data_IF_894736469986
#
_entry.id   IF_894736469986
#
_cell.length_a   1.000
_cell.length_b   1.000
_cell.length_c   1.000
_cell.angle_alpha   90.00
_cell.angle_beta   90.00
_cell.angle_gamma   90.00
#
_symmetry.space_group_name_H-M   'P 1'
#
loop_
_entity.id
_entity.type
_entity.pdbx_description
1 polymer ?
#
# COMPACT_ATOMS: atom_id res chain seq x y z
N UNK A 1 -19.29 -23.62 -4.55
CA UNK A 1 -18.76 -24.10 -2.59
C UNK A 1 -18.15 -23.02 -2.00
N UNK A 2 -18.68 -22.53 -0.64
CA UNK A 2 -18.12 -21.93 -0.04
C UNK A 2 -16.83 -21.67 0.38
N UNK A 3 -15.46 -20.88 0.23
CA UNK A 3 -14.31 -21.37 0.63
C UNK A 3 -14.14 -21.14 2.48
N UNK A 4 -13.26 -22.41 2.99
CA UNK A 4 -13.44 -22.41 4.12
C UNK A 4 -12.11 -21.67 4.91
N UNK A 5 -11.89 -21.52 6.07
CA UNK A 5 -10.85 -21.09 6.67
C UNK A 5 -9.69 -21.94 6.39
N UNK A 6 -9.54 -23.19 6.32
CA UNK A 6 -8.77 -24.29 6.35
C UNK A 6 -8.27 -24.36 4.89
N UNK A 7 -9.25 -24.05 3.49
CA UNK A 7 -9.12 -23.33 2.42
C UNK A 7 -8.14 -22.48 2.21
N UNK A 8 -7.97 -21.36 2.66
CA UNK A 8 -7.45 -20.31 2.64
C UNK A 8 -5.95 -20.47 3.09
N UNK A 9 -6.14 -21.12 4.41
CA UNK A 9 -4.58 -21.72 5.32
C UNK A 9 -3.77 -22.23 4.31
N UNK A 10 -4.63 -23.61 3.30
CA UNK A 10 -3.71 -24.12 2.82
C UNK A 10 -3.33 -23.80 1.60
N UNK A 11 -4.05 -22.38 0.84
CA UNK A 11 -3.61 -22.11 -0.05
C UNK A 11 -2.13 -21.08 0.70
N UNK A 12 -2.13 -20.50 1.54
CA UNK A 12 -0.70 -19.97 2.04
C UNK A 12 -0.09 -20.71 2.64
N UNK A 13 0.14 -21.94 3.46
CA UNK A 13 0.83 -23.08 3.84
C UNK A 13 1.44 -23.73 2.30
N UNK A 14 1.19 -23.41 1.15
CA UNK A 14 1.36 -24.31 0.02
C UNK A 14 2.30 -23.43 -0.59
N UNK A 15 2.13 -22.48 -0.61
CA UNK A 15 3.44 -20.76 -1.11
C UNK A 15 3.76 -20.04 -0.39
N UNK A 16 4.27 -20.68 1.32
CA UNK A 16 5.07 -19.93 2.27
C UNK A 16 6.05 -19.22 1.88
N UNK A 17 6.90 -20.23 1.19
CA UNK A 17 8.51 -19.69 0.72
C UNK A 17 8.81 -18.81 -0.14
N UNK A 18 7.35 -18.44 -0.94
CA UNK A 18 7.30 -17.66 -1.88
C UNK A 18 6.55 -16.74 -2.05
N UNK A 19 5.50 -16.82 -1.04
CA UNK A 19 4.69 -15.08 -0.71
C UNK A 19 4.52 -13.63 -0.03
N UNK A 20 3.82 -13.11 -0.37
CA UNK A 20 4.12 -11.61 0.10
C UNK A 20 2.40 -11.50 0.30
N UNK A 21 2.45 -10.87 1.83
CA UNK A 21 1.10 -10.33 2.06
C UNK A 21 0.92 -8.54 1.34
N UNK A 22 -0.20 -8.20 0.82
CA UNK A 22 -0.48 -6.86 0.39
C UNK A 22 -2.07 -6.76 1.50
N UNK A 23 -2.05 -5.76 2.58
CA UNK A 23 -2.80 -5.61 3.39
C UNK A 23 -2.99 -4.12 3.47
N UNK A 24 -4.49 -4.15 3.16
CA UNK A 24 -5.18 -2.07 3.79
C UNK A 24 -5.48 -2.24 4.68
N UNK A 25 -6.60 -1.34 5.11
CA UNK A 25 -7.27 -0.96 5.93
C UNK A 25 -8.19 -1.36 6.94
N UNK A 26 -8.63 -2.68 6.20
CA UNK A 26 -9.42 -3.59 6.84
C UNK A 26 -9.27 -4.29 7.12
N UNK A 27 -8.05 -4.68 7.79
CA UNK A 27 -7.28 -5.38 8.94
C UNK A 27 -7.30 -4.54 10.36
N UNK A 28 -7.61 -2.75 10.29
CA UNK A 28 -7.79 -2.14 11.22
C UNK A 28 -9.76 -2.02 11.70
N UNK A 29 -10.60 -2.12 11.01
CA UNK A 29 -11.64 -2.15 10.64
C UNK A 29 -11.91 -3.78 11.30
N UNK A 30 -11.35 -5.02 10.80
CA UNK A 30 -11.66 -6.07 11.46
C UNK A 30 -11.23 -6.35 13.22
N UNK A 31 -10.19 -5.94 13.65
CA UNK A 31 -9.47 -5.76 14.85
C UNK A 31 -9.80 -4.52 15.55
N UNK A 32 -10.59 -3.15 15.00
CA UNK A 32 -11.47 -1.98 15.81
C UNK A 32 -9.71 -1.61 16.25
N UNK A 33 -8.51 -1.30 16.01
CA UNK A 33 -7.72 -0.98 16.27
C UNK A 33 -7.27 0.64 15.40
N UNK A 34 -8.09 1.08 14.76
CA UNK A 34 -7.91 2.23 13.83
C UNK A 34 -9.79 2.70 13.50
N UNK A 35 -10.39 2.88 13.94
CA UNK A 35 -12.02 3.38 13.10
C UNK A 35 -11.86 4.64 12.15
N UNK A 36 -11.00 4.75 11.74
CA UNK A 36 -10.93 6.08 10.35
C UNK A 36 -10.69 5.13 9.50
N UNK A 37 -12.22 5.77 8.59
CA UNK A 37 -11.74 4.94 6.68
C UNK A 37 -11.05 5.89 6.28
N UNK A 38 -10.62 5.41 5.12
CA UNK A 38 -10.26 7.01 4.10
C UNK A 38 -11.19 7.98 3.70
N UNK A 39 -12.34 7.41 3.78
CA UNK A 39 -13.35 8.30 3.32
C UNK A 39 -13.96 9.42 4.37
N UNK A 40 -13.88 8.84 5.86
CA UNK A 40 -13.85 9.64 6.88
C UNK A 40 -12.65 10.68 6.87
N UNK A 41 -11.60 9.85 6.77
CA UNK A 41 -10.27 10.91 7.06
C UNK A 41 -10.47 12.17 5.81
N UNK A 42 -11.06 11.58 4.44
CA UNK A 42 -11.16 12.99 3.89
C UNK A 42 -12.28 13.84 3.98
N UNK A 43 -13.73 13.89 4.60
CA UNK A 43 -14.12 14.16 4.81
C UNK A 43 -14.42 15.03 6.17
N UNK A 44 -13.80 14.59 7.24
CA UNK A 44 -12.82 15.50 8.23
C UNK A 44 -11.60 16.26 7.43
N UNK A 45 -10.46 16.19 6.85
CA UNK A 45 -9.80 17.19 6.56
C UNK A 45 -10.61 18.39 5.44
N UNK A 46 -11.33 17.77 4.57
CA UNK A 46 -12.95 18.68 4.40
C UNK A 46 -13.33 19.83 5.67
N UNK A 47 -14.05 19.04 6.27
CA UNK A 47 -14.38 19.87 7.51
C UNK A 47 -13.60 21.20 8.53
N UNK A 48 -12.09 20.19 8.16
CA UNK A 48 -11.05 20.68 9.19
C UNK A 48 -10.22 21.88 8.10
N UNK A 49 -10.49 22.04 7.06
CA UNK A 49 -9.98 23.14 6.19
C UNK A 49 -10.77 23.70 5.02
N UNK A 50 -12.10 23.62 4.88
CA UNK A 50 -13.01 24.27 4.04
C UNK A 50 -13.87 24.69 4.75
N UNK A 51 -14.17 24.31 6.29
CA UNK A 51 -14.95 24.68 7.25
C UNK A 51 -16.56 24.19 6.96
N UNK A 52 -17.08 23.20 6.45
CA UNK A 52 -18.36 23.20 5.91
C UNK A 52 -18.00 21.86 5.98
N UNK A 53 -19.01 20.68 6.39
CA UNK A 53 -19.37 19.16 6.23
C UNK A 53 -20.06 18.77 4.76
N UNK A 54 -19.21 18.40 4.14
CA UNK A 54 -19.38 17.60 3.11
C UNK A 54 -19.17 16.05 2.46
N UNK A 55 -20.06 15.40 1.85
CA UNK A 55 -20.57 13.92 1.41
C UNK A 55 -19.30 13.67 0.33
N UNK A 56 -18.96 13.08 0.24
CA UNK A 56 -17.81 12.61 -1.17
C UNK A 56 -19.08 12.33 -2.04
N UNK A 57 -18.88 12.78 -3.41
CA UNK A 57 -20.45 13.10 -4.26
C UNK A 57 -20.33 11.41 -5.09
N UNK A 58 -21.55 11.10 -5.59
CA UNK A 58 -21.33 9.80 -6.08
C UNK A 58 -20.68 10.09 -7.47
N UNK A 59 -19.81 9.41 -8.12
CA UNK A 59 -18.68 9.61 -9.44
C UNK A 59 -17.39 10.31 -9.19
N UNK A 60 -17.43 10.54 -7.67
CA UNK A 60 -15.96 11.40 -7.72
C UNK A 60 -14.78 10.77 -6.66
N UNK A 61 -13.68 10.26 -7.33
CA UNK A 61 -12.74 9.12 -6.32
C UNK A 61 -12.48 10.01 -5.34
N UNK A 62 -11.39 9.50 -4.33
CA UNK A 62 -11.02 10.03 -3.10
C UNK A 62 -10.20 10.62 -3.23
N UNK A 63 -9.21 10.32 -4.39
CA UNK A 63 -8.09 11.15 -4.66
C UNK A 63 -8.44 12.90 -5.21
N UNK A 64 -9.45 12.30 -6.51
CA UNK A 64 -10.22 13.74 -7.03
C UNK A 64 -10.77 14.64 -5.54
N UNK A 65 -11.40 14.10 -4.53
CA UNK A 65 -12.10 15.00 -3.70
C UNK A 65 -11.00 15.21 -2.85
N UNK A 66 -10.00 15.30 -2.59
CA UNK A 66 -8.71 15.54 -2.02
C UNK A 66 -8.25 16.78 -2.82
N UNK A 67 -8.38 16.74 -4.22
CA UNK A 67 -7.27 17.58 -5.06
C UNK A 67 -8.42 19.05 -4.94
N UNK A 68 -10.17 18.70 -5.23
CA UNK A 68 -10.94 19.63 -5.46
C UNK A 68 -11.09 20.03 -3.84
N UNK A 69 -10.05 19.43 -2.47
CA UNK A 69 -10.07 20.32 -0.90
C UNK A 69 -9.57 21.37 -1.72
N UNK A 70 -8.15 20.85 -1.59
CA UNK A 70 -6.93 21.92 -2.07
C UNK A 70 -7.67 23.11 -2.79
N UNK A 71 -8.05 22.88 -3.99
CA UNK A 71 -9.15 24.06 -4.66
C UNK A 71 -9.81 24.96 -4.09
N UNK A 72 -10.80 24.49 -3.24
CA UNK A 72 -11.87 25.00 -2.26
C UNK A 72 -10.86 26.16 -0.95
N UNK A 73 -10.21 25.32 -0.74
CA UNK A 73 -9.00 25.97 0.36
C UNK A 73 -8.78 27.25 -0.16
N UNK A 74 -7.98 27.35 -1.04
CA UNK A 74 -7.64 28.60 -2.07
C UNK A 74 -8.57 29.39 -2.66
N UNK A 75 -9.16 28.79 -3.23
CA UNK A 75 -10.58 29.53 -3.91
C UNK A 75 -11.96 29.96 -3.30
N UNK A 76 -11.81 29.57 -2.12
CA UNK A 76 -12.96 29.87 -1.30
C UNK A 76 -13.95 30.73 -1.86
N UNK A 77 -14.77 31.29 -1.29
CA UNK A 77 -16.24 31.75 -2.10
C UNK A 77 -15.98 33.11 -2.67
N UNK A 78 -14.69 33.69 -2.67
CA UNK A 78 -14.72 34.99 -3.51
C UNK A 78 -13.45 35.12 -4.48
N UNK A 79 -12.73 34.36 -4.75
CA UNK A 79 -12.17 33.39 -5.89
C UNK A 79 -10.98 34.48 -6.34
N UNK A 80 -10.44 35.19 -5.45
CA UNK A 80 -9.23 36.39 -5.19
C UNK A 80 -8.28 36.39 -4.88
N UNK A 81 -7.95 35.63 -4.49
CA UNK A 81 -5.79 35.36 -3.91
C UNK A 81 -5.73 34.35 -5.14
N UNK A 82 -4.66 35.09 -5.86
CA UNK A 82 -3.29 34.20 -7.16
C UNK A 82 -2.84 33.46 -6.06
N UNK A 83 -3.18 31.41 -6.05
CA UNK A 83 -2.81 30.63 -5.55
C UNK A 83 -0.97 30.54 -5.86
N UNK A 84 -0.09 30.96 -5.16
CA UNK A 84 1.42 30.61 -5.43
C UNK A 84 1.73 29.01 -4.88
N UNK A 85 2.87 28.88 -5.79
CA UNK A 85 3.52 27.73 -5.52
C UNK A 85 4.28 27.52 -4.11
N UNK A 86 4.02 28.09 -3.20
CA UNK A 86 4.59 28.42 -2.04
C UNK A 86 3.75 27.97 -1.10
N UNK A 87 2.23 28.88 -1.10
CA UNK A 87 1.69 28.56 -0.35
C UNK A 87 0.76 27.19 -0.39
N UNK A 88 0.92 26.63 -1.57
CA UNK A 88 0.19 25.48 -2.39
C UNK A 88 1.29 24.08 -1.99
N UNK A 89 2.47 24.44 -1.61
CA UNK A 89 3.43 23.48 -0.71
C UNK A 89 3.43 23.50 0.30
N UNK A 90 3.03 24.65 1.58
CA UNK A 90 2.98 25.23 2.96
C UNK A 90 1.25 24.23 3.32
N UNK A 91 0.19 24.06 2.27
CA UNK A 91 -0.74 23.79 2.92
C UNK A 91 -0.52 22.23 2.49
N UNK A 92 -0.23 21.50 1.71
CA UNK A 92 0.29 20.25 1.30
C UNK A 92 1.03 19.23 2.44
N UNK A 93 1.90 19.95 2.95
CA UNK A 93 2.64 19.91 4.42
C UNK A 93 1.73 20.21 5.17
N UNK A 94 1.21 21.39 5.93
CA UNK A 94 0.32 21.28 6.37
C UNK A 94 -0.54 20.07 6.79
N UNK A 95 -1.59 19.67 5.57
CA UNK A 95 -2.53 18.75 5.67
C UNK A 95 -1.70 17.26 5.66
N UNK A 96 -0.72 16.90 5.85
CA UNK A 96 -0.26 15.39 5.48
C UNK A 96 0.26 15.67 6.66
N UNK A 97 1.19 16.72 7.29
CA UNK A 97 1.25 16.47 8.90
C UNK A 97 -0.08 16.66 9.81
N UNK A 98 -0.86 16.72 9.50
CA UNK A 98 -2.48 16.64 10.52
C UNK A 98 -2.85 15.07 10.35
N UNK A 99 -2.73 14.88 9.01
CA UNK A 99 -3.22 13.16 8.49
C UNK A 99 -2.04 12.34 9.75
N UNK A 100 -0.50 12.67 9.75
CA UNK A 100 -0.11 11.82 10.38
C UNK A 100 -0.19 12.01 11.72
N UNK A 101 -0.72 13.10 12.88
CA UNK A 101 -0.87 13.09 13.69
C UNK A 101 -2.01 12.48 14.18
N UNK A 102 -2.99 11.81 13.08
CA UNK A 102 -4.10 11.15 13.71
C UNK A 102 -3.88 10.01 14.05
N UNK A 103 -2.65 9.41 13.78
CA UNK A 103 -2.00 7.92 14.11
C UNK A 103 -0.98 8.01 15.42
N UNK A 104 -1.45 8.26 16.25
CA UNK A 104 -1.24 7.93 17.65
C UNK A 104 -0.24 6.57 18.37
N UNK A 105 0.76 6.35 19.02
CA UNK A 105 0.89 4.90 19.08
C UNK A 105 0.20 4.52 20.60
N UNK A 106 -0.33 2.97 20.23
CA UNK A 106 -0.83 2.42 21.66
C UNK A 106 -0.22 1.22 21.97
N UNK A 107 -0.50 1.17 23.29
CA UNK A 107 0.42 0.44 24.21
C UNK A 107 -0.23 -1.49 24.10
N UNK A 108 -1.40 -1.58 23.20
CA UNK A 108 -1.94 -2.81 22.98
C UNK A 108 -2.36 -2.52 21.36
N UNK A 109 -1.91 -3.69 20.27
CA UNK A 109 -2.86 -4.09 19.56
C UNK A 109 -3.60 -5.13 19.12
N UNK A 110 -5.15 -4.83 18.67
CA UNK A 110 -5.94 -5.95 19.06
C UNK A 110 -5.82 -7.03 16.96
N UNK A 111 -5.01 -6.53 16.65
CA UNK A 111 -4.54 -7.15 15.38
C UNK A 111 -3.25 -8.16 15.55
N UNK A 112 -2.49 -7.43 16.67
CA UNK A 112 -1.12 -8.26 16.84
C UNK A 112 -1.23 -10.20 16.77
N UNK A 113 -2.23 -10.79 17.05
CA UNK A 113 -2.46 -12.09 16.71
C UNK A 113 -2.39 -12.66 15.27
N UNK A 114 -3.07 -11.58 14.54
CA UNK A 114 -3.25 -12.34 13.06
C UNK A 114 -1.53 -11.84 12.35
N UNK A 115 -0.97 -10.93 12.93
CA UNK A 115 0.73 -10.02 12.23
C UNK A 115 1.64 -11.67 12.78
N UNK A 116 1.27 -12.20 14.00
CA UNK A 116 2.01 -13.07 14.31
C UNK A 116 2.00 -14.57 13.68
N UNK A 117 0.51 -14.73 12.98
CA UNK A 117 0.46 -15.51 12.23
C UNK A 117 1.52 -15.51 10.81
N UNK A 118 1.66 -14.38 10.10
CA UNK A 118 2.14 -14.25 9.35
C UNK A 118 4.12 -13.69 9.42
N UNK A 119 3.80 -13.39 10.23
CA UNK A 119 5.36 -13.73 10.84
C UNK A 119 6.01 -14.97 11.15
N UNK A 120 5.03 -15.83 11.80
CA UNK A 120 5.59 -17.36 12.10
C UNK A 120 6.08 -18.08 10.34
N UNK A 121 5.30 -17.56 8.88
CA UNK A 121 5.82 -17.92 7.80
C UNK A 121 6.83 -16.74 7.55
N UNK A 122 7.96 -16.13 8.07
CA UNK A 122 8.77 -15.06 7.75
C UNK A 122 8.51 -14.38 5.92
N UNK A 123 7.56 -13.73 6.09
CA UNK A 123 6.81 -13.31 5.34
C UNK A 123 7.12 -11.83 4.51
N UNK A 124 6.91 -11.01 4.08
CA UNK A 124 6.67 -9.47 3.78
C UNK A 124 5.60 -9.19 3.86
N UNK A 125 5.05 -8.45 4.39
CA UNK A 125 4.09 -7.47 4.60
C UNK A 125 4.50 -6.02 3.89
N UNK A 126 2.98 -5.96 2.36
CA UNK A 126 3.05 -4.44 2.39
C UNK A 126 1.88 -4.05 2.35
N UNK A 127 1.90 -2.78 3.02
CA UNK A 127 0.40 -2.27 3.29
C UNK A 127 0.80 -0.87 2.62
N UNK A 128 -0.90 -0.54 2.35
CA UNK A 128 -1.55 0.94 2.34
C UNK A 128 -1.80 2.02 3.25
N UNK A 129 -1.59 1.55 4.41
CA UNK A 129 -1.80 2.04 5.63
C UNK A 129 -0.40 3.28 6.05
N UNK A 130 -0.97 4.12 6.27
CA UNK A 130 -0.06 5.34 6.80
C UNK A 130 0.76 5.38 8.27
N UNK A 131 -0.10 4.39 9.24
CA UNK A 131 0.27 4.19 10.43
C UNK A 131 1.38 2.94 10.62
N UNK A 132 1.58 3.12 11.84
CA UNK A 132 2.54 1.67 12.22
C UNK A 132 2.32 0.97 13.07
N UNK A 133 0.85 0.45 13.37
CA UNK A 133 0.31 -0.47 14.27
C UNK A 133 0.45 -1.72 13.86
N UNK A 134 0.28 -2.36 12.21
CA UNK A 134 0.77 -3.62 12.01
C UNK A 134 2.44 -3.94 12.49
N UNK A 135 3.53 -2.97 12.21
CA UNK A 135 4.54 -3.32 12.47
C UNK A 135 4.85 -3.05 14.17
N UNK A 136 4.32 -1.91 14.99
CA UNK A 136 4.17 -2.04 15.94
C UNK A 136 3.58 -2.96 17.21
N UNK A 137 2.79 -3.41 16.51
CA UNK A 137 1.83 -4.60 17.26
C UNK A 137 3.01 -6.16 17.18
N UNK A 138 4.00 -6.19 16.64
CA UNK A 138 4.63 -7.11 17.16
C UNK A 138 6.76 -6.77 17.06
N UNK A 139 6.40 -5.35 17.99
CA UNK A 139 7.63 -4.64 18.13
C UNK A 139 8.75 -4.34 17.29
N UNK A 140 8.06 -4.49 15.83
CA UNK A 140 9.14 -4.15 14.68
C UNK A 140 9.61 -3.10 14.71
N UNK A 141 10.80 -2.51 14.21
CA UNK A 141 11.75 -1.50 14.64
C UNK A 141 11.59 -0.74 13.04
N UNK A 142 12.23 0.48 13.11
CA UNK A 142 12.27 0.83 11.24
C UNK A 142 14.00 0.60 11.18
N UNK A 143 13.81 0.21 9.79
CA UNK A 143 15.51 0.04 9.20
C UNK A 143 15.28 0.46 7.91
N UNK A 144 16.58 0.61 7.08
CA UNK A 144 16.73 0.83 5.64
C UNK A 144 17.50 0.08 5.28
N UNK A 145 16.87 -0.60 4.01
CA UNK A 145 18.20 -1.24 3.35
C UNK A 145 19.48 -0.01 2.78
N UNK A 146 20.36 -0.81 2.88
CA UNK A 146 21.74 -0.01 2.31
C UNK A 146 21.54 -0.17 0.70
N UNK A 147 21.56 1.26 0.02
CA UNK A 147 21.75 1.15 -1.49
C UNK A 147 23.46 0.81 -1.91
N UNK A 148 23.20 -0.33 -2.86
CA UNK A 148 24.24 -0.55 -3.57
C UNK A 148 24.46 0.75 -4.54
N UNK A 149 25.90 0.76 -5.01
CA UNK A 149 26.24 1.93 -5.70
C UNK A 149 24.69 1.76 -7.04
N UNK A 150 24.21 2.78 -7.33
CA UNK A 150 23.26 3.25 -8.82
C UNK A 150 21.59 2.46 -8.31
N UNK A 151 21.82 2.08 -7.16
CA UNK A 151 20.31 1.66 -6.68
C UNK A 151 19.88 3.09 -6.10
N UNK A 152 18.29 2.74 -5.54
CA UNK A 152 17.25 3.91 -5.03
C UNK A 152 18.20 4.39 -3.71
N UNK A 153 17.96 5.30 -3.82
CA UNK A 153 18.46 5.92 -2.02
C UNK A 153 17.05 6.58 -1.65
N UNK A 154 17.14 6.31 -0.38
CA UNK A 154 16.13 7.06 0.72
C UNK A 154 15.95 8.24 0.37
N UNK A 155 14.50 8.77 0.41
CA UNK A 155 13.81 10.14 0.44
C UNK A 155 12.64 10.61 1.59
N UNK A 156 12.56 11.44 1.82
CA UNK A 156 11.35 11.75 2.62
C UNK A 156 9.78 11.56 1.51
N UNK A 157 10.20 11.93 0.96
CA UNK A 157 8.76 11.69 -0.08
C UNK A 157 8.53 10.40 -0.62
N UNK A 158 9.56 9.63 -0.67
CA UNK A 158 9.61 8.32 -1.61
C UNK A 158 10.48 7.19 0.05
N UNK A 159 10.52 7.11 0.71
CA UNK A 159 10.79 6.33 2.05
C UNK A 159 10.65 4.44 1.51
N UNK A 160 10.87 4.61 0.21
CA UNK A 160 10.93 2.80 -0.48
C UNK A 160 11.76 1.74 0.21
N UNK A 161 12.52 2.32 0.46
CA UNK A 161 13.62 1.36 0.89
C UNK A 161 13.88 1.37 2.50
N UNK A 162 12.98 2.02 3.20
CA UNK A 162 12.65 1.83 4.67
C UNK A 162 11.64 0.51 5.02
N UNK A 163 11.93 0.16 5.59
CA UNK A 163 10.67 -1.28 6.35
C UNK A 163 11.36 -1.14 8.06
N UNK A 164 9.86 -1.72 8.41
CA UNK A 164 10.11 -2.41 9.60
C UNK A 164 10.03 -3.93 10.14
N UNK A 165 11.07 -4.32 11.04
CA UNK A 165 11.30 -5.70 11.07
C UNK A 165 11.63 -5.88 12.58
N UNK A 166 12.15 -6.81 13.34
CA UNK A 166 12.58 -7.27 14.50
C UNK A 166 13.97 -7.37 14.41
N UNK A 167 14.59 -7.86 13.08
CA UNK A 167 16.17 -7.93 12.54
C UNK A 167 15.72 -7.59 11.14
N UNK A 168 17.44 -7.12 11.17
CA UNK A 168 17.86 -6.21 9.62
C UNK A 168 18.02 -7.36 8.92
N UNK A 169 17.26 -7.26 7.67
CA UNK A 169 17.54 -7.81 6.03
C UNK A 169 18.60 -7.14 5.57
N UNK A 170 19.12 -8.09 4.81
CA UNK A 170 19.53 -7.97 3.33
C UNK A 170 19.16 -7.82 2.15
N UNK A 171 17.78 -8.32 2.08
CA UNK A 171 17.00 -8.73 1.37
C UNK A 171 15.72 -8.46 0.55
N UNK A 172 15.06 -7.68 0.49
CA UNK A 172 13.51 -7.47 0.44
C UNK A 172 12.63 -8.64 0.30
N UNK A 173 12.93 -9.87 -0.14
CA UNK A 173 12.32 -11.09 -0.48
C UNK A 173 12.59 -11.94 0.65
N UNK A 174 13.46 -11.81 1.59
CA UNK A 174 13.69 -12.50 2.34
C UNK A 174 13.40 -11.39 4.40
N UNK A 175 13.16 -13.05 4.95
CA UNK A 175 12.26 -12.13 6.23
C UNK A 175 11.08 -11.60 6.29
N UNK A 176 10.87 -11.53 7.20
CA UNK A 176 9.36 -10.70 8.00
C UNK A 176 9.50 -9.58 7.89
N UNK A 177 9.02 -8.46 7.33
CA UNK A 177 9.33 -6.99 7.54
C UNK A 177 8.05 -6.33 6.72
N UNK A 178 7.62 -5.30 7.33
CA UNK A 178 6.43 -4.32 7.40
C UNK A 178 7.03 -3.14 6.11
N UNK A 179 6.71 -3.12 5.00
CA UNK A 179 6.82 -2.24 3.98
C UNK A 179 5.49 -1.07 3.90
N UNK A 180 5.49 0.29 3.68
CA UNK A 180 4.53 1.43 3.76
C UNK A 180 4.38 1.52 1.91
N UNK A 181 3.85 1.15 1.17
CA UNK A 181 3.96 1.63 -0.03
C UNK A 181 2.77 3.27 -0.30
N UNK A 182 2.22 3.10 0.35
CA UNK A 182 1.64 4.49 0.18
C UNK A 182 1.55 5.74 0.72
N UNK A 183 3.09 5.60 1.81
CA UNK A 183 3.66 6.51 2.71
C UNK A 183 3.42 5.95 4.13
N UNK A 184 3.82 6.89 5.08
CA UNK A 184 4.45 6.31 6.23
C UNK A 184 3.67 7.59 7.42
N UNK A 185 2.71 7.51 8.42
CA UNK A 185 3.25 8.82 8.91
C UNK A 185 4.37 9.31 9.61
N UNK A 186 5.21 8.78 9.94
CA UNK A 186 6.66 9.30 10.39
C UNK A 186 7.00 9.75 9.68
N UNK A 187 7.01 10.23 8.30
CA UNK A 187 7.61 11.03 7.30
C UNK A 187 6.37 11.61 6.07
N UNK A 188 5.47 12.63 6.73
CA UNK A 188 4.39 13.03 6.06
C UNK A 188 4.06 13.03 4.45
N UNK A 189 5.45 13.59 4.27
CA UNK A 189 5.66 14.13 3.37
C UNK A 189 5.44 12.59 1.85
N UNK A 190 5.25 11.69 2.72
CA UNK A 190 5.15 10.43 2.11
C UNK A 190 3.78 9.71 1.80
N UNK A 191 2.95 10.89 2.67
CA UNK A 191 1.73 10.33 2.65
C UNK A 191 0.96 10.39 1.07
N UNK A 192 0.04 9.91 0.58
CA UNK A 192 -0.60 9.52 -0.67
C UNK A 192 -2.05 9.95 -0.56
N UNK A 193 -2.63 11.11 -0.59
CA UNK A 193 -3.89 11.68 -0.92
C UNK A 193 -4.73 11.77 -2.43
N UNK A 194 -3.84 13.02 -2.67
CA UNK A 194 -4.54 13.56 -3.70
C UNK A 194 -3.56 12.62 -5.62
N UNK A 195 -4.34 12.80 -6.38
CA UNK A 195 -4.36 12.02 -7.71
C UNK A 195 -2.75 12.55 -8.33
N UNK A 196 -2.29 13.71 -8.22
CA UNK A 196 -1.05 14.19 -8.11
C UNK A 196 -0.21 13.35 -7.38
N UNK A 197 -0.30 12.82 -6.31
CA UNK A 197 0.35 11.81 -5.12
C UNK A 197 0.96 11.14 -5.99
N UNK A 198 0.00 10.12 -6.38
CA UNK A 198 -0.16 8.42 -6.82
C UNK A 198 0.50 8.86 -8.30
N UNK A 199 0.34 10.26 -8.96
CA UNK A 199 1.09 9.87 -10.31
C UNK A 199 2.59 10.39 -10.31
N UNK A 200 3.18 10.90 -9.41
CA UNK A 200 3.99 11.10 -9.17
C UNK A 200 5.35 9.89 -8.57
N UNK A 201 4.19 9.14 -7.68
CA UNK A 201 5.13 7.68 -7.20
C UNK A 201 5.08 6.78 -8.53
N UNK A 202 3.93 6.98 -9.94
CA UNK A 202 3.73 6.00 -10.91
C UNK A 202 4.81 5.98 -11.73
N UNK A 203 5.24 7.90 -11.92
CA UNK A 203 6.54 8.03 -12.81
C UNK A 203 7.70 7.70 -12.09
N UNK A 204 8.13 7.93 -10.81
CA UNK A 204 8.95 7.42 -10.09
C UNK A 204 9.29 5.75 -10.42
N UNK A 205 8.39 5.10 -9.77
CA UNK A 205 8.70 3.58 -10.13
C UNK A 205 8.48 3.39 -12.15
N UNK A 206 8.08 4.39 -12.61
CA UNK A 206 8.11 4.06 -14.25
C UNK A 206 9.78 4.36 -14.38
N UNK A 207 10.40 5.19 -13.96
CA UNK A 207 11.66 5.28 -14.30
C UNK A 207 12.73 4.42 -13.62
N UNK A 208 12.50 3.85 -12.84
CA UNK A 208 13.07 2.86 -12.36
C UNK A 208 12.97 1.56 -12.69
N UNK A 209 11.84 1.12 -13.39
CA UNK A 209 11.53 0.06 -14.22
C UNK A 209 12.11 0.15 -15.25
N UNK A 210 11.72 0.82 -16.13
CA UNK A 210 11.55 1.24 -17.47
C UNK A 210 12.92 2.15 -18.31
N UNK A 211 13.91 3.12 -17.21
CA UNK A 211 14.35 4.21 -17.31
C UNK A 211 15.97 3.81 -18.61
N UNK A 212 16.46 4.48 -18.96
CA UNK A 212 17.44 4.78 -20.36
C UNK A 212 18.59 4.50 -19.82
N UNK A 213 18.76 3.64 -18.80
CA UNK A 213 19.94 3.10 -17.87
C UNK A 213 20.03 1.60 -18.44
N UNK A 214 21.19 0.86 -18.88
CA UNK A 214 21.35 -0.06 -19.16
C UNK A 214 21.05 -1.16 -18.08
N UNK A 215 20.89 -1.00 -16.73
CA UNK A 215 20.04 -1.33 -15.48
C UNK A 215 18.49 -1.88 -15.65
N UNK A 216 18.14 -2.18 -16.80
CA UNK A 216 16.48 -1.71 -16.93
C UNK A 216 15.82 -3.04 -16.41
N UNK A 217 14.96 -2.89 -15.26
CA UNK A 217 14.35 -4.40 -14.50
C UNK A 217 13.81 -5.36 -15.84
N UNK A 218 12.81 -4.70 -16.78
CA UNK A 218 12.50 -5.25 -17.95
C UNK A 218 13.33 -5.60 -18.73
N UNK A 219 14.36 -5.24 -18.93
CA UNK A 219 15.80 -6.06 -19.98
C UNK A 219 16.45 -7.24 -19.65
N UNK A 220 16.08 -7.69 -18.25
CA UNK A 220 16.18 -9.37 -18.23
C UNK A 220 17.40 -9.70 -17.63
N UNK A 221 18.68 -9.04 -17.77
CA UNK A 221 19.74 -9.68 -17.50
C UNK A 221 20.61 -9.52 -16.13
N UNK A 222 20.25 -8.68 -15.31
CA UNK A 222 20.66 -8.50 -14.19
C UNK A 222 19.64 -8.01 -13.28
N UNK A 223 18.87 -8.88 -12.63
CA UNK A 223 17.59 -8.37 -11.90
C UNK A 223 17.98 -8.37 -10.58
N UNK A 224 19.13 -8.54 -9.86
CA UNK A 224 20.22 -8.35 -8.88
C UNK A 224 20.41 -6.91 -8.87
N UNK A 225 20.33 -6.05 -9.65
CA UNK A 225 21.50 -4.92 -9.75
C UNK A 225 20.02 -3.47 -10.04
N UNK A 226 19.00 -3.90 -10.54
CA UNK A 226 17.99 -3.23 -10.72
C UNK A 226 18.52 -2.03 -10.02
N UNK A 227 17.56 -0.50 -10.18
CA UNK A 227 17.99 0.60 -9.57
C UNK A 227 16.57 0.49 -8.04
N UNK A 228 15.06 -0.25 -8.87
CA UNK A 228 14.39 -0.55 -7.44
C UNK A 228 14.76 -1.88 -6.31
N UNK A 229 15.93 -2.66 -6.57
CA UNK A 229 16.17 -3.86 -5.86
C UNK A 229 15.97 -3.79 -4.73
N UNK A 230 16.48 -2.88 -3.79
CA UNK A 230 16.56 -2.66 -2.35
C UNK A 230 15.82 -1.87 -1.81
N UNK A 231 14.38 -1.89 -2.25
CA UNK A 231 13.08 -1.33 -3.18
C UNK A 231 11.57 -2.55 -2.41
N UNK A 232 10.88 -2.11 -1.28
CA UNK A 232 9.52 -2.68 -1.41
C UNK A 232 8.77 -3.71 -3.26
N UNK A 233 9.48 -2.38 -4.25
CA UNK A 233 8.80 -2.64 -5.40
C UNK A 233 9.92 -4.16 -5.60
N UNK A 234 10.67 -4.25 -5.68
CA UNK A 234 11.09 -5.77 -5.69
C UNK A 234 10.28 -6.74 -5.59
N UNK A 235 9.61 -6.66 -4.10
CA UNK A 235 8.95 -7.60 -3.64
C UNK A 235 7.54 -7.89 -4.77
N UNK A 236 7.12 -6.64 -4.96
CA UNK A 236 6.38 -6.88 -6.06
C UNK A 236 5.88 -7.75 -7.48
N UNK A 237 7.63 -7.47 -7.95
CA UNK A 237 7.51 -8.07 -9.68
C UNK A 237 8.35 -9.74 -8.78
N UNK A 238 8.74 -9.92 -7.75
CA UNK A 238 9.41 -11.18 -7.51
C UNK A 238 8.53 -12.41 -6.42
N UNK A 239 7.59 -11.99 -5.96
CA UNK A 239 6.68 -12.76 -4.85
C UNK A 239 5.30 -12.75 -4.92
N UNK A 240 4.75 -13.93 -4.95
CA UNK A 240 3.20 -14.35 -5.04
C UNK A 240 2.65 -13.37 -3.80
N UNK A 241 1.67 -13.06 -4.51
CA UNK A 241 0.92 -11.47 -3.88
C UNK A 241 -0.39 -12.32 -3.19
N UNK A 242 -0.60 -12.01 -2.33
CA UNK A 242 -1.68 -12.88 -1.16
C UNK A 242 -2.34 -11.19 -0.60
N UNK A 243 -3.59 -10.85 -1.13
CA UNK A 243 -3.91 -9.07 -1.36
C UNK A 243 -5.52 -9.38 -0.32
N UNK A 244 -5.07 -8.82 0.74
CA UNK A 244 -6.78 -8.70 1.64
C UNK A 244 -6.95 -7.20 2.40
N UNK A 245 -8.28 -7.55 3.29
CA UNK A 245 -8.07 -5.78 3.67
C UNK A 245 -7.84 -4.62 3.34
N UNK A 246 -7.99 -4.77 1.85
CA UNK A 246 -7.96 -3.34 0.53
C UNK A 246 -8.84 -3.50 -0.58
N UNK A 247 -9.46 -2.31 -0.43
CA UNK A 247 -11.02 -2.65 -1.54
C UNK A 247 -10.32 -2.43 -3.01
N UNK A 248 -8.66 -1.58 -3.30
CA UNK A 248 -8.03 -1.50 -4.52
C UNK A 248 -9.52 -1.42 -5.50
N UNK A 249 -10.01 -0.28 -5.62
CA UNK A 249 -11.13 0.48 -6.08
C UNK A 249 -10.12 1.46 -7.36
N UNK A 250 -10.94 1.90 -8.00
CA UNK A 250 -10.29 2.65 -9.32
C UNK A 250 -9.00 3.92 -8.55
N UNK A 251 -9.39 4.50 -7.86
CA UNK A 251 -8.49 5.41 -7.05
C UNK A 251 -7.12 4.75 -6.48
N UNK A 252 -7.54 3.52 -6.47
CA UNK A 252 -5.42 2.67 -5.88
C UNK A 252 -4.58 2.56 -7.08
N UNK A 253 -4.90 4.30 -8.01
CA UNK A 253 -4.34 4.33 -9.12
C UNK A 253 -2.62 3.41 -9.56
N UNK A 254 -1.67 3.76 -8.07
CA UNK A 254 -0.56 3.20 -7.99
C UNK A 254 -0.02 1.77 -8.05
N UNK A 255 -1.06 1.47 -6.80
CA UNK A 255 -0.89 0.07 -7.16
C UNK A 255 -1.47 -0.70 -8.08
N UNK A 256 -2.92 -0.91 -8.80
CA UNK A 256 -3.50 -1.12 -9.86
C UNK A 256 -2.48 -1.08 -10.98
N UNK A 257 -1.83 -0.22 -11.27
CA UNK A 257 -0.72 0.20 -12.13
C UNK A 257 0.47 -0.97 -12.47
N UNK A 258 0.76 -1.31 -10.68
CA UNK A 258 2.18 -2.01 -10.45
C UNK A 258 1.75 -3.04 -10.84
N UNK A 259 0.32 -3.48 -10.35
CA UNK A 259 -0.20 -4.84 -10.57
C UNK A 259 -0.54 -5.44 -12.04
N UNK A 260 -0.52 -4.30 -13.25
CA UNK A 260 -0.49 -4.60 -14.60
C UNK A 260 0.83 -4.59 -14.70
N UNK A 261 2.10 -4.01 -14.83
CA UNK A 261 3.30 -3.98 -14.73
C UNK A 261 4.13 -5.24 -14.43
N UNK A 262 3.54 -5.73 -13.41
CA UNK A 262 3.82 -6.88 -12.53
C UNK A 262 3.48 -7.96 -13.37
N UNK A 263 2.19 -8.25 -14.30
CA UNK A 263 1.80 -9.10 -14.71
C UNK A 263 2.60 -9.17 -16.54
N UNK A 264 2.72 -8.01 -16.93
CA UNK A 264 3.66 -7.55 -18.11
C UNK A 264 5.08 -8.69 -17.71
N UNK A 265 5.47 -8.46 -16.79
CA UNK A 265 6.74 -8.61 -16.14
C UNK A 265 7.07 -9.96 -16.37
N UNK A 266 5.66 -10.95 -15.81
CA UNK A 266 5.78 -11.94 -15.39
C UNK A 266 5.28 -12.90 -16.55
N UNK A 267 5.01 -12.75 -17.89
CA UNK A 267 4.68 -12.72 -19.06
C UNK A 267 5.64 -13.13 -19.99
N UNK A 268 6.56 -11.70 -20.01
CA UNK A 268 7.66 -11.09 -20.78
C UNK A 268 8.86 -12.55 -20.39
N UNK A 269 9.24 -12.60 -18.72
CA UNK A 269 10.21 -13.29 -18.43
C UNK A 269 9.87 -14.59 -17.72
N UNK A 270 8.61 -15.15 -17.86
CA UNK A 270 7.77 -16.82 -17.54
C UNK A 270 8.15 -17.12 -16.26
N UNK A 271 7.74 -16.24 -15.38
CA UNK A 271 7.73 -16.63 -14.26
C UNK A 271 6.26 -16.60 -13.67
N UNK A 272 5.99 -17.59 -12.49
CA UNK A 272 4.99 -18.74 -12.09
C UNK A 272 4.75 -17.68 -11.16
N UNK A 273 4.80 -16.60 -10.21
CA UNK A 273 4.43 -15.61 -9.61
C UNK A 273 3.03 -15.57 -9.66
N UNK A 274 1.98 -16.24 -8.99
CA UNK A 274 0.52 -16.49 -8.27
C UNK A 274 -0.08 -14.86 -7.48
N UNK A 275 -1.33 -14.66 -7.79
CA UNK A 275 -1.60 -13.75 -6.87
C UNK A 275 -2.98 -14.48 -6.52
N UNK A 276 -3.14 -14.29 -5.40
CA UNK A 276 -4.72 -14.09 -4.44
C UNK A 276 -5.02 -12.78 -4.10
N UNK A 277 -6.51 -12.69 -4.43
CA UNK A 277 -7.08 -11.16 -3.99
C UNK A 277 -8.65 -12.41 -3.22
N UNK A 278 -8.53 -11.60 -1.92
CA UNK A 278 -9.60 -12.15 -0.93
C UNK A 278 -10.63 -10.87 -0.63
N UNK A 279 -11.66 -10.92 -0.57
CA UNK A 279 -12.61 -10.11 -0.27
C UNK A 279 -14.48 -10.59 -0.20
N UNK A 280 -14.88 -9.85 0.60
CA UNK A 280 -16.42 -10.16 0.57
C UNK A 280 -16.76 -8.91 -0.76
N UNK A 281 -18.08 -9.45 -1.47
CA UNK A 281 -19.02 -8.70 -2.24
C UNK A 281 -18.41 -8.16 -3.37
N UNK A 282 -17.39 -8.75 -4.03
CA UNK A 282 -16.59 -8.41 -5.13
C UNK A 282 -17.45 -8.07 -6.59
N UNK A 283 -16.98 -6.47 -6.72
CA UNK A 283 -17.84 -5.77 -7.85
C UNK A 283 -17.08 -6.77 -8.86
N UNK A 284 -17.96 -7.03 -10.27
CA UNK A 284 -17.63 -7.54 -11.47
C UNK A 284 -16.86 -7.01 -12.45
N UNK A 285 -16.48 -5.96 -11.63
CA UNK A 285 -15.59 -5.25 -12.75
C UNK A 285 -14.15 -5.23 -11.74
N UNK A 286 -13.74 -5.48 -10.48
CA UNK A 286 -12.66 -5.40 -9.93
C UNK A 286 -12.13 -7.45 -10.48
N UNK A 287 -13.03 -8.01 -10.19
CA UNK A 287 -12.79 -9.25 -10.64
C UNK A 287 -12.32 -9.69 -12.19
N UNK A 288 -13.27 -9.04 -12.50
CA UNK A 288 -12.40 -9.01 -13.93
C UNK A 288 -11.18 -8.32 -13.95
N UNK A 289 -11.34 -7.68 -13.62
CA UNK A 289 -9.42 -6.83 -13.52
C UNK A 289 -8.85 -7.69 -13.34
N UNK A 290 -9.00 -8.33 -12.00
CA UNK A 290 -7.60 -9.01 -11.03
C UNK A 290 -7.58 -10.49 -12.10
N UNK A 291 -8.74 -10.67 -12.60
CA UNK A 291 -8.80 -11.98 -13.70
C UNK A 291 -7.98 -11.84 -14.84
N UNK A 292 -7.83 -10.68 -15.27
CA UNK A 292 -7.03 -10.37 -16.37
C UNK A 292 -5.36 -10.45 -16.31
N UNK A 293 -5.27 -9.95 -14.75
CA UNK A 293 -4.16 -10.06 -14.51
C UNK A 293 -3.43 -11.29 -13.94
N UNK A 294 -4.42 -12.16 -13.93
CA UNK A 294 -3.67 -13.71 -13.49
C UNK A 294 -4.03 -13.84 -12.25
N UNK A 295 -4.84 -13.18 -11.37
CA UNK A 295 -5.32 -13.18 -9.97
C UNK A 295 -6.76 -13.97 -9.88
N UNK A 296 -6.14 -15.50 -8.74
CA UNK A 296 -7.34 -16.36 -8.46
C UNK A 296 -7.95 -14.97 -7.44
N UNK A 297 -9.63 -14.65 -7.57
CA UNK A 297 -10.25 -13.81 -7.10
C UNK A 297 -11.14 -14.68 -6.26
N UNK A 298 -11.19 -14.25 -4.73
CA UNK A 298 -12.08 -15.40 -3.59
C UNK A 298 -12.84 -14.73 -3.28
N UNK A 299 -14.16 -15.05 -3.70
CA UNK A 299 -15.09 -14.33 -2.30
C UNK A 299 -15.16 -15.14 -0.99
N UNK A 300 -15.36 -14.50 0.06
CA UNK A 300 -15.91 -15.01 1.43
C UNK A 300 -17.13 -14.42 2.11
N UNK A 301 -17.68 -15.06 2.66
CA UNK A 301 -19.10 -14.72 3.18
C UNK A 301 -18.87 -13.77 4.71
N UNK A 302 -18.07 -14.04 5.09
CA UNK A 302 -17.34 -12.67 6.25
C UNK A 302 -15.80 -12.74 6.51
N UNK A 303 -15.59 -11.71 7.36
CA UNK A 303 -13.80 -11.55 6.41
C UNK A 303 -13.60 -12.64 7.60
N UNK A 304 -14.11 -12.72 9.21
CA UNK A 304 -13.97 -13.86 10.22
C UNK A 304 -13.04 -15.24 9.10
N UNK A 305 -13.56 -15.56 8.68
CA UNK A 305 -13.27 -16.57 7.60
C UNK A 305 -11.57 -16.78 7.12
N UNK A 306 -11.22 -15.31 6.70
CA UNK A 306 -9.76 -15.58 6.45
C UNK A 306 -9.23 -14.62 7.51
N UNK A 307 -9.77 -13.97 8.39
CA UNK A 307 -8.67 -13.69 9.28
C UNK A 307 -8.21 -14.74 10.54
N UNK A 308 -9.39 -15.47 10.79
CA UNK A 308 -9.01 -16.93 11.79
C UNK A 308 -8.43 -18.25 10.80
N UNK A 309 -7.87 -18.10 9.41
CA UNK A 309 -7.13 -18.52 8.61
C UNK A 309 -6.25 -18.24 9.13
N UNK A 310 -5.89 -16.95 8.92
CA UNK A 310 -4.34 -16.57 9.09
C UNK A 310 -3.71 -16.30 10.74
N UNK A 311 -4.50 -15.89 11.84
CA UNK A 311 -4.30 -16.37 12.82
C UNK A 311 -3.73 -17.54 13.18
N UNK A 312 -4.31 -18.52 12.88
CA UNK A 312 -3.99 -20.21 13.09
C UNK A 312 -2.97 -20.36 12.02
N UNK A 313 -1.82 -19.74 11.46
CA UNK A 313 -0.81 -20.30 10.91
C UNK A 313 0.25 -20.43 11.41
#
# INVERSE_FOLDING_TARGET
MEISSDDIKNIIKKNSDNIAFVIGNGIHCQYRDCSISWEELLKNLWNDYVGKKCNIPVGTSFTEFYDILELNRFWGNNGTIPLNSVQLIQHRSSVKQNVANKFPAKNKYSLQICIEGIKRLNSPILTTNFDTYISDSVGATPHKLKPIENQYKFTDFYPWNLYYANDEINNPLSGFAVWHINGIHKYPRSIRLGLGDYMGSVERARKMIQGNCLEKYFTGKNQSYWVGYNTWLHIIFNKSLFIFGLGLEENEVFLRWLLIQRTKYCKMYKKSHKGWYIGKDIKAGKRFFLKQLGFEVIGIPDYNTLYQAIETL
#
